data_IF_877142577458
#
_entry.id   IF_877142577458
#
_cell.length_a   1.000
_cell.length_b   1.000
_cell.length_c   1.000
_cell.angle_alpha   90.00
_cell.angle_beta   90.00
_cell.angle_gamma   90.00
#
_symmetry.space_group_name_H-M   'P 1'
#
loop_
_entity.id
_entity.type
_entity.pdbx_description
1 polymer ?
#
# COMPACT_ATOMS: atom_id res chain seq x y z
N UNK A 1 57.02 -54.08 -2.42
CA UNK A 1 57.78 -53.48 -3.90
C UNK A 1 57.44 -52.13 -3.34
N UNK A 2 58.59 -51.24 -2.96
CA UNK A 2 58.21 -50.09 -2.77
C UNK A 2 57.50 -48.95 -2.51
N UNK A 3 57.17 -48.11 -1.76
CA UNK A 3 57.76 -47.41 -0.81
C UNK A 3 57.71 -45.84 -1.52
N UNK A 4 57.42 -44.78 -0.77
CA UNK A 4 58.08 -43.82 -0.18
C UNK A 4 57.03 -42.68 -0.82
N UNK A 5 57.00 -41.28 -0.33
CA UNK A 5 57.05 -40.47 0.78
C UNK A 5 56.12 -39.12 0.76
N UNK A 6 55.89 -39.27 1.92
CA UNK A 6 55.50 -37.43 2.62
C UNK A 6 56.09 -36.39 2.16
N UNK A 7 55.25 -35.27 1.97
CA UNK A 7 55.88 -34.53 2.51
C UNK A 7 54.84 -33.15 2.95
N UNK A 8 54.93 -33.42 4.13
CA UNK A 8 53.97 -31.94 5.13
C UNK A 8 54.74 -30.60 4.19
N UNK A 9 53.35 -29.82 4.01
CA UNK A 9 53.47 -28.37 4.05
C UNK A 9 52.63 -27.41 5.22
N UNK A 10 52.55 -27.30 6.23
CA UNK A 10 51.73 -26.68 7.39
C UNK A 10 51.40 -25.18 6.61
N UNK A 11 50.03 -24.90 6.46
CA UNK A 11 49.70 -23.09 6.20
C UNK A 11 49.54 -22.42 7.49
N UNK A 12 49.78 -21.74 7.70
CA UNK A 12 49.86 -20.89 8.94
C UNK A 12 48.72 -20.49 9.51
N UNK A 13 48.12 -20.41 10.31
CA UNK A 13 46.96 -20.78 11.42
C UNK A 13 46.45 -19.02 11.16
N UNK A 14 45.47 -18.76 10.98
CA UNK A 14 44.18 -17.35 11.21
C UNK A 14 43.83 -17.23 12.54
N UNK A 15 44.27 -16.51 13.26
CA UNK A 15 43.45 -15.85 14.29
C UNK A 15 42.59 -16.03 14.57
N UNK A 16 41.26 -15.90 14.92
CA UNK A 16 39.87 -15.94 15.19
C UNK A 16 40.05 -14.97 16.09
N UNK A 17 40.02 -13.62 15.48
CA UNK A 17 39.05 -12.82 16.12
C UNK A 17 38.00 -12.66 17.04
N UNK A 18 37.73 -13.06 17.99
CA UNK A 18 35.95 -12.68 18.36
C UNK A 18 35.79 -11.01 18.31
N UNK A 19 34.92 -11.20 17.28
CA UNK A 19 34.16 -10.48 17.03
C UNK A 19 32.61 -10.10 17.90
N UNK A 20 32.24 -9.61 18.77
CA UNK A 20 31.70 -9.37 19.76
C UNK A 20 30.01 -8.59 18.73
N UNK A 21 29.23 -9.13 18.99
CA UNK A 21 27.45 -8.75 18.09
C UNK A 21 27.77 -7.06 18.29
N UNK A 22 27.71 -6.38 17.47
CA UNK A 22 27.57 -5.31 17.31
C UNK A 22 26.45 -4.72 17.68
N UNK A 23 25.59 -3.94 18.39
CA UNK A 23 24.58 -3.42 18.67
C UNK A 23 23.91 -2.80 17.51
N UNK A 24 23.11 -2.70 16.33
CA UNK A 24 22.61 -2.56 15.25
C UNK A 24 20.96 -1.77 16.13
N UNK A 25 21.63 -0.69 17.01
CA UNK A 25 20.55 0.05 16.87
C UNK A 25 20.24 0.91 15.59
N UNK A 26 18.75 0.77 15.31
CA UNK A 26 18.51 1.06 13.97
C UNK A 26 18.71 3.17 14.55
N UNK A 27 19.07 3.60 13.52
CA UNK A 27 19.10 5.16 13.82
C UNK A 27 18.52 5.25 13.77
N UNK A 28 17.63 6.63 14.81
CA UNK A 28 16.31 6.81 14.38
C UNK A 28 15.99 7.73 12.97
N UNK A 29 15.04 7.55 11.92
CA UNK A 29 14.90 8.54 11.40
C UNK A 29 14.36 9.51 11.65
N UNK A 30 15.26 11.09 10.96
CA UNK A 30 14.90 12.39 11.22
C UNK A 30 13.90 12.60 11.49
N UNK A 31 13.12 13.10 12.84
CA UNK A 31 12.18 13.99 13.14
C UNK A 31 12.00 15.21 12.68
N UNK A 32 10.80 16.12 12.21
CA UNK A 32 10.52 17.44 11.94
C UNK A 32 10.06 18.05 14.11
N UNK A 33 10.31 19.02 13.83
CA UNK A 33 9.78 19.59 15.26
C UNK A 33 8.21 19.70 14.25
N UNK A 34 7.01 19.51 15.48
CA UNK A 34 5.39 19.62 14.50
C UNK A 34 5.42 21.08 14.67
N UNK A 35 5.26 21.54 12.99
CA UNK A 35 4.69 22.88 12.85
C UNK A 35 3.22 23.14 13.94
N UNK A 36 3.20 24.41 14.21
CA UNK A 36 2.29 25.19 14.59
C UNK A 36 0.70 24.68 13.72
N UNK A 37 -0.18 24.68 14.24
CA UNK A 37 -1.81 24.32 13.93
C UNK A 37 -2.00 25.78 13.59
N UNK A 38 -1.99 26.44 11.91
CA UNK A 38 -2.70 27.23 11.51
C UNK A 38 -3.72 26.92 11.22
N UNK A 39 -5.00 27.81 12.16
CA UNK A 39 -6.37 27.76 11.80
C UNK A 39 -6.69 28.75 10.78
N UNK A 40 -7.03 27.66 9.88
CA UNK A 40 -7.48 27.65 8.14
C UNK A 40 -8.60 28.54 8.36
N UNK A 41 -8.36 29.80 7.86
CA UNK A 41 -9.20 30.50 7.59
C UNK A 41 -10.00 30.03 6.44
N UNK A 42 -11.45 30.30 6.89
CA UNK A 42 -12.43 29.70 5.66
C UNK A 42 -12.11 30.43 4.42
N UNK A 43 -11.28 30.54 3.93
CA UNK A 43 -11.27 30.61 2.02
C UNK A 43 -13.23 30.37 1.38
N UNK A 44 -14.04 31.21 1.43
CA UNK A 44 -14.86 32.05 0.32
C UNK A 44 -14.10 30.53 -1.05
N UNK A 45 -14.89 29.30 -0.89
CA UNK A 45 -15.00 28.61 -2.46
C UNK A 45 -15.69 29.38 -3.15
N UNK A 46 -15.01 30.31 -4.32
CA UNK A 46 -15.86 31.15 -5.15
C UNK A 46 -16.32 29.62 -6.13
N UNK A 47 -17.86 29.57 -6.38
CA UNK A 47 -19.01 28.72 -6.96
C UNK A 47 -17.91 28.58 -8.75
N UNK A 48 -16.93 27.53 -9.33
CA UNK A 48 -16.74 27.47 -10.14
C UNK A 48 -17.21 26.61 -11.11
N UNK A 49 -18.24 27.64 -11.75
CA UNK A 49 -19.36 26.53 -12.64
C UNK A 49 -19.59 25.28 -12.58
N UNK A 50 -20.81 24.70 -12.10
CA UNK A 50 -21.10 23.32 -11.79
C UNK A 50 -21.00 22.56 -13.20
N UNK A 51 -20.37 21.55 -13.22
CA UNK A 51 -19.95 20.71 -14.45
C UNK A 51 -20.71 20.33 -13.77
N UNK A 52 -22.25 20.26 -15.19
CA UNK A 52 -23.10 18.81 -15.36
C UNK A 52 -22.93 17.67 -15.23
N UNK A 53 -23.29 16.77 -14.30
CA UNK A 53 -22.97 15.32 -14.37
C UNK A 53 -22.90 14.31 -15.33
N UNK A 54 -24.57 14.86 -16.10
CA UNK A 54 -25.18 14.34 -17.48
C UNK A 54 -24.53 14.67 -18.18
N UNK A 55 -24.31 16.25 -18.32
CA UNK A 55 -22.96 16.38 -19.77
C UNK A 55 -21.86 15.63 -19.52
N UNK A 56 -21.24 15.66 -18.80
CA UNK A 56 -19.73 15.16 -18.75
C UNK A 56 -19.98 13.36 -18.92
N UNK A 57 -21.04 13.03 -18.79
CA UNK A 57 -21.11 11.46 -18.60
C UNK A 57 -21.65 11.13 -20.45
N UNK A 58 -22.87 11.75 -21.01
CA UNK A 58 -22.53 11.99 -22.56
C UNK A 58 -21.38 12.38 -23.29
N UNK A 59 -20.59 12.98 -22.71
CA UNK A 59 -19.23 13.59 -23.65
C UNK A 59 -18.05 11.98 -23.16
N UNK A 60 -18.37 11.19 -22.05
CA UNK A 60 -17.66 10.19 -21.91
C UNK A 60 -17.96 8.74 -22.23
N UNK A 61 -19.44 8.71 -22.84
CA UNK A 61 -20.04 7.64 -24.03
C UNK A 61 -19.60 7.97 -25.35
N UNK A 62 -19.34 8.98 -25.38
CA UNK A 62 -18.93 9.39 -26.93
C UNK A 62 -16.94 8.99 -27.32
N UNK A 63 -16.90 8.28 -26.00
CA UNK A 63 -15.38 8.11 -25.67
C UNK A 63 -14.18 9.70 -25.57
N UNK A 64 -14.94 10.64 -25.41
CA UNK A 64 -14.11 11.91 -24.71
C UNK A 64 -13.80 11.70 -23.69
N UNK A 65 -12.39 11.96 -23.77
CA UNK A 65 -11.77 12.52 -22.19
C UNK A 65 -11.78 13.90 -22.02
N UNK A 66 -11.71 13.41 -20.14
CA UNK A 66 -11.84 14.51 -19.32
C UNK A 66 -10.34 15.24 -19.08
N UNK A 67 -10.58 16.55 -19.35
CA UNK A 67 -8.99 16.84 -18.54
C UNK A 67 -8.92 16.88 -17.44
N UNK A 68 -8.01 17.08 -16.77
CA UNK A 68 -7.53 16.48 -14.96
C UNK A 68 -8.57 17.76 -14.35
N UNK A 69 -8.80 18.96 -14.92
CA UNK A 69 -9.63 20.44 -14.26
C UNK A 69 -11.43 19.23 -14.10
N UNK A 70 -11.45 19.50 -15.68
CA UNK A 70 -13.04 18.41 -15.39
C UNK A 70 -13.25 17.30 -14.85
N UNK A 71 -12.04 16.78 -15.16
CA UNK A 71 -12.21 15.20 -13.86
C UNK A 71 -12.52 15.61 -12.18
N UNK A 72 -11.38 16.86 -11.87
CA UNK A 72 -11.68 17.26 -10.78
C UNK A 72 -13.67 17.32 -10.11
N UNK A 73 -14.08 18.43 -11.32
CA UNK A 73 -15.52 18.88 -10.99
C UNK A 73 -16.60 17.49 -11.29
N UNK A 74 -16.29 16.33 -12.40
CA UNK A 74 -16.93 15.59 -12.42
C UNK A 74 -17.23 14.61 -11.42
N UNK A 75 -15.53 14.42 -10.47
CA UNK A 75 -16.15 13.61 -9.21
C UNK A 75 -16.58 14.61 -8.25
N UNK A 76 -16.33 15.50 -8.05
CA UNK A 76 -17.29 16.78 -6.59
C UNK A 76 -18.48 16.52 -7.52
N UNK A 77 -19.43 16.66 -8.56
CA UNK A 77 -20.87 16.42 -8.88
C UNK A 77 -20.88 14.90 -8.44
N UNK A 78 -20.19 13.99 -8.77
CA UNK A 78 -20.36 12.45 -8.69
C UNK A 78 -21.03 12.42 -7.20
N UNK A 79 -19.77 13.33 -6.38
CA UNK A 79 -20.00 12.82 -5.00
C UNK A 79 -21.12 13.76 -4.40
N UNK A 80 -21.80 14.92 -5.10
CA UNK A 80 -22.72 15.92 -4.89
C UNK A 80 -24.41 15.04 -3.98
N UNK A 81 -24.79 15.47 -3.18
CA UNK A 81 -26.01 14.56 -2.98
C UNK A 81 -27.16 15.00 -3.77
N UNK A 82 -27.28 15.74 -4.71
CA UNK A 82 -28.05 15.91 -5.35
C UNK A 82 -28.03 14.75 -6.85
N UNK A 83 -26.84 14.33 -6.97
CA UNK A 83 -26.91 12.99 -8.06
C UNK A 83 -27.65 11.44 -7.48
N UNK A 84 -28.45 11.54 -8.43
CA UNK A 84 -29.75 10.28 -8.45
C UNK A 84 -28.41 8.97 -8.71
N UNK A 85 -28.85 7.52 -8.16
CA UNK A 85 -28.26 6.58 -8.21
C UNK A 85 -28.25 6.15 -9.28
N UNK A 86 -29.21 6.15 -9.86
CA UNK A 86 -29.00 6.00 -11.86
C UNK A 86 -27.79 6.84 -12.27
N UNK A 87 -27.51 8.56 -12.12
CA UNK A 87 -26.80 9.21 -12.52
C UNK A 87 -25.59 8.61 -12.07
N UNK A 88 -24.90 8.21 -11.09
CA UNK A 88 -24.34 7.33 -10.20
C UNK A 88 -23.48 6.44 -11.00
N UNK A 89 -24.38 5.66 -11.39
CA UNK A 89 -24.43 3.82 -11.95
C UNK A 89 -23.83 4.58 -13.65
N UNK A 90 -24.43 5.12 -14.26
CA UNK A 90 -24.36 5.45 -15.65
C UNK A 90 -22.75 6.45 -15.47
N UNK A 91 -22.43 7.04 -14.37
CA UNK A 91 -21.33 7.61 -14.71
C UNK A 91 -19.81 6.88 -14.40
N UNK A 92 -20.42 5.30 -13.53
CA UNK A 92 -19.33 4.52 -13.40
C UNK A 92 -19.10 3.86 -14.25
N UNK A 93 -20.37 3.17 -14.85
CA UNK A 93 -20.12 2.12 -16.14
C UNK A 93 -19.39 2.80 -17.19
N UNK A 94 -19.84 4.02 -17.30
CA UNK A 94 -19.51 4.85 -18.56
C UNK A 94 -17.77 4.31 -18.71
N UNK A 95 -17.36 5.38 -17.27
CA UNK A 95 -16.04 5.03 -16.74
C UNK A 95 -14.81 4.09 -17.10
N UNK A 96 -15.55 2.69 -16.48
CA UNK A 96 -15.43 1.48 -16.73
C UNK A 96 -15.22 0.79 -17.68
N UNK A 97 -15.93 1.53 -18.93
CA UNK A 97 -15.90 0.45 -20.16
C UNK A 97 -15.08 1.51 -20.84
N UNK A 98 -14.90 3.10 -21.24
CA UNK A 98 -14.18 3.87 -21.61
C UNK A 98 -13.08 3.48 -21.38
N UNK A 99 -12.41 3.23 -20.17
CA UNK A 99 -11.18 3.23 -19.38
C UNK A 99 -10.58 4.56 -18.80
N UNK A 100 -10.16 4.90 -17.66
CA UNK A 100 -9.52 6.02 -17.31
C UNK A 100 -8.10 6.63 -18.14
N UNK A 101 -8.04 7.77 -17.81
CA UNK A 101 -6.90 8.40 -18.61
C UNK A 101 -5.92 8.85 -17.21
N UNK A 102 -4.57 9.24 -17.24
CA UNK A 102 -4.19 9.50 -16.70
C UNK A 102 -4.34 10.72 -16.07
N UNK A 103 -4.92 11.75 -16.59
CA UNK A 103 -5.44 13.27 -16.33
C UNK A 103 -6.54 12.97 -15.58
N UNK A 104 -7.83 12.05 -16.10
CA UNK A 104 -8.69 11.64 -15.49
C UNK A 104 -9.04 10.87 -13.86
N UNK A 105 -7.73 9.94 -14.02
CA UNK A 105 -7.55 9.61 -12.57
C UNK A 105 -6.63 10.61 -11.60
N UNK A 106 -5.84 11.24 -11.83
CA UNK A 106 -4.77 12.25 -11.28
C UNK A 106 -6.33 13.40 -10.53
N UNK A 107 -6.98 13.72 -11.89
CA UNK A 107 -7.99 14.56 -11.32
C UNK A 107 -8.98 14.38 -10.08
N UNK A 108 -9.73 13.12 -10.66
CA UNK A 108 -10.74 12.80 -9.55
C UNK A 108 -9.57 12.17 -8.14
N UNK A 109 -8.63 12.07 -8.04
CA UNK A 109 -7.71 11.54 -6.62
C UNK A 109 -7.36 12.90 -6.18
N UNK A 110 -7.55 14.39 -6.93
CA UNK A 110 -7.29 15.65 -6.06
C UNK A 110 -8.20 16.15 -5.48
N UNK A 111 -9.48 15.40 -6.39
CA UNK A 111 -10.80 16.10 -5.61
C UNK A 111 -11.19 15.40 -4.20
N UNK A 112 -10.70 14.28 -4.49
CA UNK A 112 -10.87 13.38 -3.22
C UNK A 112 -9.89 13.48 -1.86
N UNK A 113 -8.66 13.62 -2.27
CA UNK A 113 -7.54 14.49 -1.59
C UNK A 113 -8.49 15.53 -0.92
N UNK A 114 -8.90 16.86 -1.43
CA UNK A 114 -9.02 17.83 -1.25
C UNK A 114 -10.09 17.62 0.22
N UNK A 115 -11.42 16.53 0.12
CA UNK A 115 -12.40 16.56 0.69
C UNK A 115 -11.88 15.22 1.71
N UNK A 116 -10.65 14.57 1.99
CA UNK A 116 -10.40 13.57 3.11
C UNK A 116 -10.11 14.31 4.54
N UNK A 117 -10.53 14.25 5.20
CA UNK A 117 -10.25 14.12 6.42
C UNK A 117 -8.14 14.25 6.27
N UNK A 118 -7.56 15.20 6.39
CA UNK A 118 -5.75 15.51 6.36
C UNK A 118 -5.62 14.65 7.53
N UNK A 119 -4.26 13.90 7.34
CA UNK A 119 -4.09 13.29 8.65
C UNK A 119 -2.17 13.68 8.49
N UNK A 120 -2.00 14.37 9.61
CA UNK A 120 -0.20 15.16 9.27
C UNK A 120 0.40 13.83 10.19
N UNK A 121 1.80 13.31 9.12
CA UNK A 121 2.95 12.94 9.91
C UNK A 121 4.27 13.58 10.23
N UNK A 122 4.67 13.25 11.33
CA UNK A 122 5.88 14.51 11.50
C UNK A 122 7.21 13.47 10.94
N UNK A 123 6.92 12.28 10.35
CA UNK A 123 7.87 11.60 9.60
C UNK A 123 7.91 12.25 7.98
N UNK A 124 9.31 12.20 7.77
CA UNK A 124 9.45 12.75 6.44
C UNK A 124 9.35 11.70 5.33
N UNK A 125 9.89 10.50 5.92
CA UNK A 125 9.90 8.99 4.97
C UNK A 125 8.62 8.15 5.60
N UNK A 126 7.78 7.65 5.08
CA UNK A 126 6.79 6.69 5.45
C UNK A 126 5.56 6.53 4.48
N UNK A 127 5.11 5.16 4.50
CA UNK A 127 4.96 4.45 3.70
C UNK A 127 3.25 4.15 3.64
N UNK A 128 2.82 3.77 2.22
CA UNK A 128 1.15 3.06 2.12
C UNK A 128 1.76 1.68 1.74
N UNK A 129 0.96 0.82 1.44
CA UNK A 129 0.80 -0.38 0.88
C UNK A 129 -0.62 -1.06 0.78
N UNK A 130 -1.50 -0.22 -0.04
CA UNK A 130 -2.35 -0.30 -0.43
C UNK A 130 -2.65 -0.66 -1.98
N UNK A 131 -3.17 -1.57 -2.10
CA UNK A 131 -3.62 -2.35 -3.61
C UNK A 131 -5.54 -2.21 -3.85
N UNK A 132 -5.44 -2.34 -5.22
CA UNK A 132 -6.71 -2.14 -5.34
C UNK A 132 -7.59 -3.83 -5.23
N UNK A 133 -7.28 -4.62 -4.70
CA UNK A 133 -7.87 -5.41 -3.59
C UNK A 133 -8.89 -6.64 -5.05
N UNK A 134 -8.86 -6.08 -6.21
CA UNK A 134 -9.63 -6.88 -7.47
C UNK A 134 -8.84 -7.60 -7.62
N UNK A 135 -7.83 -8.78 -7.35
CA UNK A 135 -7.34 -9.59 -8.32
C UNK A 135 -8.02 -10.79 -8.75
N UNK A 136 -8.20 -11.65 -9.48
CA UNK A 136 -8.03 -12.98 -9.94
C UNK A 136 -7.70 -14.23 -9.36
N UNK A 137 -6.12 -13.90 -8.29
CA UNK A 137 -5.72 -15.03 -7.42
C UNK A 137 -5.94 -14.31 -6.15
N UNK A 138 -6.78 -14.87 -5.25
CA UNK A 138 -7.06 -14.50 -3.65
C UNK A 138 -6.16 -14.98 -2.80
N UNK A 139 -5.11 -14.65 -2.19
CA UNK A 139 -4.61 -14.53 -1.11
C UNK A 139 -5.05 -14.08 0.23
N UNK A 140 -4.56 -14.32 1.12
CA UNK A 140 -4.76 -13.34 2.68
C UNK A 140 -4.41 -12.08 2.22
N UNK A 141 -4.66 -11.27 3.74
CA UNK A 141 -4.50 -9.74 3.36
C UNK A 141 -3.31 -9.95 3.43
N UNK A 142 -2.01 -9.68 2.49
CA UNK A 142 -0.39 -10.22 2.20
C UNK A 142 -0.47 -8.45 2.54
N UNK A 143 -0.80 -7.85 2.07
CA UNK A 143 -0.30 -6.02 2.22
C UNK A 143 -0.49 -5.45 3.58
N UNK A 144 -1.25 -6.15 4.16
CA UNK A 144 -1.56 -5.12 5.89
C UNK A 144 -0.81 -6.14 6.47
N UNK A 145 -0.21 -7.78 6.45
CA UNK A 145 0.77 -8.56 7.11
C UNK A 145 2.39 -7.13 6.70
N UNK A 146 2.46 -7.42 5.49
CA UNK A 146 3.43 -6.86 5.42
C UNK A 146 3.71 -5.22 5.91
N UNK A 147 2.93 -4.38 6.12
CA UNK A 147 2.45 -3.30 6.72
C UNK A 147 3.18 -3.23 8.34
N UNK A 148 2.96 -4.23 9.08
CA UNK A 148 3.59 -4.67 10.54
C UNK A 148 5.27 -4.64 10.91
N UNK A 149 5.31 -5.54 9.48
CA UNK A 149 6.66 -5.83 8.79
C UNK A 149 7.58 -5.02 8.65
N UNK A 150 7.02 -3.90 7.33
CA UNK A 150 7.95 -2.76 7.41
C UNK A 150 8.08 -1.66 8.15
N UNK A 151 6.93 -1.65 9.21
CA UNK A 151 6.92 -0.91 10.45
C UNK A 151 8.03 -1.25 11.43
N UNK A 152 7.76 -2.32 12.00
CA UNK A 152 9.02 -3.12 12.70
C UNK A 152 10.51 -3.58 12.10
N UNK A 153 11.00 -2.99 10.83
CA UNK A 153 12.09 -2.53 10.23
C UNK A 153 12.07 -1.62 10.49
N UNK A 154 11.67 -0.56 10.65
CA UNK A 154 11.98 0.58 11.55
C UNK A 154 11.13 2.12 10.13
N UNK A 155 10.57 1.70 9.42
CA UNK A 155 9.56 2.43 7.83
C UNK A 155 8.60 3.07 8.29
N UNK A 156 7.62 3.86 9.04
CA UNK A 156 6.88 4.13 9.28
C UNK A 156 5.72 3.62 8.26
N UNK A 157 4.53 3.16 8.53
CA UNK A 157 3.64 3.29 7.44
C UNK A 157 2.13 3.44 8.20
N UNK A 158 1.66 4.62 7.41
CA UNK A 158 0.30 5.08 6.75
C UNK A 158 -0.73 4.49 6.08
N UNK A 159 -1.09 3.25 6.55
CA UNK A 159 -1.64 2.33 5.59
C UNK A 159 -2.83 2.81 5.51
N UNK A 160 -3.78 2.95 4.20
CA UNK A 160 -5.08 3.06 3.50
C UNK A 160 -5.62 2.20 3.07
N UNK A 161 -6.64 1.86 3.94
CA UNK A 161 -7.54 0.35 3.42
C UNK A 161 -9.14 0.69 3.77
N UNK A 162 -9.94 -0.10 3.24
CA UNK A 162 -11.77 -0.64 3.58
C UNK A 162 -12.28 -1.95 3.91
N UNK A 163 -13.17 -1.84 3.96
CA UNK A 163 -13.92 -3.56 4.01
C UNK A 163 -13.63 -3.94 2.79
N UNK A 164 -13.92 -5.07 2.65
CA UNK A 164 -14.25 -6.09 1.33
C UNK A 164 -15.31 -5.64 0.71
N UNK A 165 -14.86 -5.37 -0.82
CA UNK A 165 -16.02 -5.06 -1.75
C UNK A 165 -16.00 -6.02 -2.63
N UNK A 166 -15.32 -6.66 -3.04
CA UNK A 166 -15.39 -7.83 -4.00
C UNK A 166 -14.74 -8.81 -3.36
N UNK A 167 -13.81 -9.09 -2.34
CA UNK A 167 -13.02 -10.34 -1.64
C UNK A 167 -13.69 -10.87 -0.15
N UNK A 168 -13.16 -12.07 0.62
CA UNK A 168 -13.73 -12.54 1.58
C UNK A 168 -13.25 -11.85 3.08
N UNK A 169 -12.52 -10.74 2.76
CA UNK A 169 -11.70 -9.98 3.63
C UNK A 169 -10.89 -8.96 3.23
N UNK A 170 -11.39 -7.69 3.16
CA UNK A 170 -10.64 -6.09 3.31
C UNK A 170 -9.95 -6.07 4.68
N UNK A 171 -8.72 -4.89 4.57
CA UNK A 171 -7.87 -4.85 5.35
C UNK A 171 -8.65 -4.16 6.83
N UNK A 172 -9.60 -3.87 6.70
CA UNK A 172 -10.30 -3.46 7.92
C UNK A 172 -11.09 -4.61 8.60
N UNK A 173 -11.75 -5.58 7.81
CA UNK A 173 -12.00 -6.61 8.44
C UNK A 173 -10.85 -7.54 9.13
N UNK A 174 -9.94 -7.74 8.53
CA UNK A 174 -8.52 -8.44 9.30
C UNK A 174 -8.26 -7.91 10.52
N UNK A 175 -8.06 -6.56 10.28
CA UNK A 175 -7.71 -5.69 11.53
C UNK A 175 -8.39 -5.70 12.55
N UNK A 176 -9.92 -5.75 12.69
CA UNK A 176 -10.92 -5.79 13.59
C UNK A 176 -10.43 -7.35 13.72
N UNK A 177 -10.31 -8.15 13.29
CA UNK A 177 -10.16 -9.69 13.50
C UNK A 177 -8.78 -10.05 14.38
N UNK A 178 -7.57 -8.86 14.24
CA UNK A 178 -6.70 -8.69 15.01
C UNK A 178 -6.46 -7.90 16.24
N UNK A 179 -7.57 -7.15 16.58
CA UNK A 179 -8.15 -6.26 17.87
C UNK A 179 -7.97 -4.85 17.48
N UNK A 180 -7.69 -4.61 16.59
CA UNK A 180 -7.47 -3.31 16.16
C UNK A 180 -8.58 -2.29 15.92
N UNK A 181 -8.91 -1.41 16.69
CA UNK A 181 -10.15 -0.14 16.49
C UNK A 181 -10.26 0.25 15.13
N UNK A 182 -10.82 -0.39 13.88
CA UNK A 182 -11.08 0.43 12.91
C UNK A 182 -11.62 1.67 12.60
N UNK A 183 -12.30 1.92 14.16
CA UNK A 183 -13.29 3.05 14.34
C UNK A 183 -12.68 3.91 15.05
N UNK A 184 -11.43 4.16 15.06
CA UNK A 184 -10.78 4.95 16.23
C UNK A 184 -10.36 6.53 15.69
N UNK A 185 -10.58 7.37 16.11
CA UNK A 185 -11.12 8.76 16.09
C UNK A 185 -9.35 9.09 15.27
N UNK A 186 -9.56 10.12 13.99
CA UNK A 186 -8.33 10.79 13.35
C UNK A 186 -7.66 11.19 14.05
N UNK A 187 -7.38 11.68 14.96
CA UNK A 187 -6.71 12.27 16.27
C UNK A 187 -5.84 10.84 16.78
N UNK A 188 -6.87 10.06 17.06
CA UNK A 188 -6.06 8.99 17.74
C UNK A 188 -5.42 7.93 16.50
N UNK A 189 -6.11 7.90 15.41
CA UNK A 189 -5.20 7.51 14.09
C UNK A 189 -3.99 8.14 13.66
N UNK A 190 -3.88 9.91 13.64
CA UNK A 190 -2.24 10.21 13.71
C UNK A 190 -1.07 9.93 14.91
N UNK A 191 -1.65 10.19 16.04
CA UNK A 191 -1.57 9.72 17.30
C UNK A 191 -0.38 8.35 16.91
N UNK A 192 -1.15 7.21 16.61
CA UNK A 192 -0.87 5.75 16.07
C UNK A 192 0.32 6.07 15.19
N UNK A 193 0.11 7.00 14.37
CA UNK A 193 1.47 6.99 12.99
C UNK A 193 2.34 7.65 13.82
N UNK A 194 2.42 8.68 14.73
CA UNK A 194 3.40 9.94 15.12
C UNK A 194 3.94 9.20 16.12
N UNK A 195 3.29 8.46 17.18
CA UNK A 195 3.85 7.85 18.47
C UNK A 195 4.59 6.54 18.01
N UNK A 196 3.82 5.42 17.24
CA UNK A 196 4.18 3.98 17.04
C UNK A 196 4.48 3.86 15.86
N UNK A 197 4.86 4.54 14.79
CA UNK A 197 5.07 4.63 13.31
C UNK A 197 4.00 4.12 12.43
N UNK A 198 3.38 3.31 12.68
CA UNK A 198 2.38 2.81 12.08
C UNK A 198 0.63 3.14 12.59
N UNK A 199 0.07 3.60 11.34
CA UNK A 199 -1.71 3.68 11.77
C UNK A 199 -2.57 2.80 10.63
N UNK A 200 -3.63 3.04 10.64
CA UNK A 200 -4.74 1.98 10.09
C UNK A 200 -5.63 3.30 9.58
N UNK A 201 -5.54 4.30 8.46
CA UNK A 201 -6.84 5.20 7.77
C UNK A 201 -8.01 4.20 7.27
N UNK A 202 -9.59 3.92 7.93
CA UNK A 202 -10.48 3.30 7.16
C UNK A 202 -10.79 4.35 6.74
N UNK A 203 -11.23 4.20 5.25
CA UNK A 203 -11.78 5.13 3.99
C UNK A 203 -13.00 5.53 3.99
N UNK A 204 -13.74 4.84 5.16
CA UNK A 204 -15.53 5.21 5.19
C UNK A 204 -15.30 6.62 6.35
N UNK A 205 -13.72 6.39 7.26
CA UNK A 205 -14.01 7.45 8.15
C UNK A 205 -13.24 8.71 7.72
N UNK A 206 -12.32 8.73 6.45
CA UNK A 206 -11.45 9.89 6.39
C UNK A 206 -12.11 10.52 5.21
N UNK A 207 -13.16 9.51 4.29
CA UNK A 207 -13.55 9.99 2.58
C UNK A 207 -15.19 10.21 2.94
N UNK A 208 -15.61 11.57 3.87
CA UNK A 208 -16.86 12.05 3.47
C UNK A 208 -17.48 11.59 2.50
N UNK A 209 -18.84 11.09 2.09
CA UNK A 209 -19.44 11.46 1.51
C UNK A 209 -19.62 10.48 -0.08
N UNK A 210 -18.58 9.64 0.43
CA UNK A 210 -18.29 8.21 -0.40
C UNK A 210 -19.66 6.99 -0.37
N UNK A 211 -20.09 6.88 0.77
CA UNK A 211 -21.04 5.86 0.94
C UNK A 211 -22.01 5.49 0.19
N UNK A 212 -22.94 6.75 -0.41
CA UNK A 212 -23.85 6.59 -1.61
C UNK A 212 -23.23 5.68 -2.44
N UNK A 213 -22.08 6.26 -3.05
CA UNK A 213 -21.30 5.42 -3.86
C UNK A 213 -20.63 4.02 -3.90
N UNK A 214 -20.37 3.88 -2.54
CA UNK A 214 -19.77 2.44 -2.05
C UNK A 214 -21.58 1.66 -2.33
N UNK A 215 -22.51 2.14 -1.83
CA UNK A 215 -23.73 1.42 -2.09
C UNK A 215 -24.43 1.24 -3.55
N UNK A 216 -24.24 2.07 -4.57
CA UNK A 216 -24.46 2.09 -6.07
C UNK A 216 -23.54 0.99 -6.24
N UNK A 217 -22.08 1.05 -6.18
CA UNK A 217 -20.95 0.02 -6.74
C UNK A 217 -21.09 -1.35 -6.23
N UNK A 218 -21.65 -1.67 -4.84
CA UNK A 218 -22.57 -3.25 -4.24
C UNK A 218 -23.73 -3.34 -5.17
N UNK A 219 -24.31 -2.70 -5.84
CA UNK A 219 -25.03 -3.19 -6.26
C UNK A 219 -25.08 -3.12 -8.12
N UNK A 220 -23.96 -2.76 -8.55
CA UNK A 220 -23.39 -3.12 -9.83
C UNK A 220 -22.32 -4.11 -10.09
N UNK A 221 -22.01 -4.38 -8.76
CA UNK A 221 -20.98 -5.52 -8.88
C UNK A 221 -19.65 -5.63 -9.70
N UNK A 222 -19.26 -4.43 -10.13
CA UNK A 222 -18.19 -4.05 -11.20
C UNK A 222 -17.22 -3.74 -10.23
N UNK A 223 -16.15 -3.60 -11.23
CA UNK A 223 -14.45 -3.32 -11.17
C UNK A 223 -14.96 -1.24 -11.91
N UNK A 224 -15.05 -0.20 -10.84
CA UNK A 224 -14.73 1.36 -10.99
C UNK A 224 -13.81 2.08 -11.28
N UNK A 225 -13.69 3.49 -11.20
CA UNK A 225 -12.86 3.96 -11.11
C UNK A 225 -12.50 4.05 -9.27
N UNK A 226 -13.69 3.99 -8.49
CA UNK A 226 -13.33 4.01 -7.33
C UNK A 226 -12.03 2.93 -6.25
N UNK A 227 -12.14 1.56 -7.71
CA UNK A 227 -11.29 0.50 -7.34
C UNK A 227 -9.74 0.88 -7.41
N UNK A 228 -9.25 2.15 -7.97
CA UNK A 228 -7.98 2.80 -8.40
C UNK A 228 -7.73 3.95 -7.24
N UNK A 229 -9.12 4.26 -7.62
CA UNK A 229 -8.75 6.19 -6.85
C UNK A 229 -8.52 5.77 -5.22
N UNK A 230 -9.36 4.68 -4.23
CA UNK A 230 -9.08 4.31 -3.06
C UNK A 230 -7.57 4.40 -3.00
N UNK A 231 -6.46 3.56 -3.44
CA UNK A 231 -4.76 3.41 -3.43
C UNK A 231 -4.54 4.87 -3.58
N UNK A 232 -5.01 5.38 -4.73
CA UNK A 232 -4.07 6.92 -4.82
C UNK A 232 -4.74 8.04 -3.95
N UNK A 233 -5.57 8.09 -3.17
CA UNK A 233 -6.13 9.06 -1.79
C UNK A 233 -5.75 9.13 -0.40
N UNK A 234 -4.66 8.51 -0.18
CA UNK A 234 -4.03 8.25 0.96
C UNK A 234 -3.91 9.66 1.66
N UNK A 235 -4.86 9.59 3.21
CA UNK A 235 -5.18 11.07 3.66
C UNK A 235 -4.13 11.40 4.00
N UNK A 236 -2.75 10.49 4.63
CA UNK A 236 -1.53 11.20 5.14
C UNK A 236 -1.04 11.39 3.60
N UNK A 237 -0.86 11.09 2.61
CA UNK A 237 -0.10 11.76 1.50
C UNK A 237 1.30 10.98 1.42
N UNK A 238 0.94 9.68 1.87
CA UNK A 238 2.41 8.94 1.96
C UNK A 238 3.37 9.54 0.75
N UNK A 239 4.73 9.14 0.84
CA UNK A 239 5.24 10.31 -0.24
C UNK A 239 6.36 8.73 -0.53
N UNK A 240 5.68 7.56 -0.09
CA UNK A 240 6.34 6.18 -0.83
C UNK A 240 4.89 5.37 -0.92
N UNK A 241 5.15 4.70 -1.41
CA UNK A 241 3.91 3.46 -2.13
C UNK A 241 3.86 2.69 -2.77
N UNK A 242 4.04 1.11 -2.57
CA UNK A 242 3.77 0.21 -3.18
C UNK A 242 2.22 -0.10 -3.64
N UNK A 243 1.66 -0.50 -4.64
CA UNK A 243 0.12 -0.50 -4.68
C UNK A 243 0.19 -2.01 -6.36
N UNK A 244 -0.77 -2.46 -5.92
CA UNK A 244 -0.94 -3.71 -6.60
C UNK A 244 -1.92 -3.69 -7.35
N UNK A 245 -2.35 -3.97 -8.47
CA UNK A 245 -3.24 -3.66 -9.42
C UNK A 245 -3.96 -4.80 -10.29
N UNK A 246 -4.91 -4.89 -10.65
CA UNK A 246 -5.34 -5.96 -10.64
C UNK A 246 -5.45 -6.47 -12.38
N UNK A 247 -4.96 -6.00 -12.78
CA UNK A 247 -4.63 -6.07 -14.41
C UNK A 247 -3.23 -5.01 -14.86
N UNK A 248 -2.51 -6.27 -15.47
CA UNK A 248 -1.17 -5.45 -15.93
C UNK A 248 -1.31 -3.97 -16.84
N UNK A 249 -2.30 -3.81 -17.96
CA UNK A 249 -2.71 -2.42 -18.43
C UNK A 249 -2.55 -1.26 -17.37
N UNK A 250 -2.81 -1.54 -16.62
CA UNK A 250 -2.89 -0.30 -15.33
C UNK A 250 -1.83 0.32 -14.72
N UNK A 251 -0.78 -0.85 -15.02
CA UNK A 251 0.75 -0.14 -14.37
C UNK A 251 1.21 0.96 -14.56
N UNK A 252 1.07 1.06 -15.94
CA UNK A 252 1.78 2.42 -16.43
C UNK A 252 0.84 3.80 -16.11
N UNK A 253 -0.30 3.77 -16.14
CA UNK A 253 -1.57 4.44 -16.26
C UNK A 253 -1.62 4.84 -14.44
N UNK A 254 -1.48 3.99 -13.58
CA UNK A 254 -1.59 4.10 -11.96
C UNK A 254 -0.12 4.81 -11.40
N UNK A 255 0.88 4.09 -11.97
CA UNK A 255 1.84 4.64 -11.60
C UNK A 255 2.61 6.47 -12.39
N UNK A 256 1.76 6.78 -13.58
CA UNK A 256 2.23 8.46 -13.83
C UNK A 256 1.15 8.53 -13.01
N UNK A 257 -0.23 8.50 -12.49
CA UNK A 257 -1.25 8.94 -11.55
C UNK A 257 -0.52 9.67 -10.72
N UNK A 258 -0.11 8.57 -9.83
CA UNK A 258 0.89 8.96 -8.67
C UNK A 258 1.64 9.97 -8.56
N UNK A 259 3.04 10.02 -9.87
CA UNK A 259 3.50 10.70 -9.57
C UNK A 259 2.97 12.23 -9.80
N UNK A 260 1.84 12.16 -10.90
CA UNK A 260 1.21 13.42 -10.59
C UNK A 260 0.74 14.12 -9.64
N UNK A 261 0.20 13.42 -8.78
CA UNK A 261 -0.10 13.15 -7.76
C UNK A 261 0.89 13.77 -6.66
N UNK A 262 1.89 14.03 -6.71
CA UNK A 262 3.55 14.03 -5.76
C UNK A 262 3.86 13.20 -5.03
N UNK A 263 3.70 11.79 -5.55
CA UNK A 263 4.46 10.85 -5.02
C UNK A 263 5.60 10.92 -5.17
N UNK A 264 6.38 10.73 -4.05
CA UNK A 264 8.56 10.92 -4.30
C UNK A 264 8.96 9.64 -5.10
N UNK A 265 7.78 8.24 -4.79
CA UNK A 265 8.68 7.18 -5.16
C UNK A 265 7.61 6.23 -5.09
N UNK A 266 6.82 5.94 -6.38
CA UNK A 266 6.27 4.34 -5.64
C UNK A 266 6.26 3.32 -6.74
N UNK A 267 6.25 2.01 -6.38
CA UNK A 267 5.81 1.29 -7.35
C UNK A 267 4.85 0.37 -7.36
N UNK A 268 4.16 0.27 -8.63
CA UNK A 268 2.77 0.02 -8.84
C UNK A 268 3.07 -1.60 -9.70
N UNK A 269 2.61 -2.65 -9.01
CA UNK A 269 2.75 -3.94 -9.31
C UNK A 269 2.03 -4.61 -9.35
N UNK A 270 2.40 -6.18 -10.59
CA UNK A 270 1.04 -7.22 -10.91
C UNK A 270 2.11 -8.53 -11.25
N UNK A 271 1.42 -9.31 -10.29
CA UNK A 271 2.54 -10.83 -10.59
C UNK A 271 1.61 -11.53 -12.01
N UNK A 272 3.07 -12.19 -12.89
CA UNK A 272 2.29 -13.23 -13.86
C UNK A 272 1.21 -13.79 -13.46
N UNK A 273 1.11 -14.69 -12.41
CA UNK A 273 -0.23 -15.25 -11.91
C UNK A 273 -1.62 -14.54 -11.56
N UNK A 274 -1.37 -13.03 -12.08
CA UNK A 274 -3.01 -12.36 -11.64
C UNK A 274 -2.79 -12.08 -10.29
N UNK A 275 -1.56 -11.63 -9.35
CA UNK A 275 -1.57 -11.64 -7.80
C UNK A 275 -1.63 -9.86 -8.47
N UNK A 276 -2.40 -9.02 -7.51
CA UNK A 276 -1.79 -7.55 -6.72
C UNK A 276 -0.96 -7.50 -5.71
N UNK A 277 -0.23 -8.17 -5.91
CA UNK A 277 1.38 -8.30 -5.09
C UNK A 277 2.42 -8.62 -5.61
N UNK A 278 3.63 -8.43 -5.30
CA UNK A 278 4.86 -8.83 -5.66
C UNK A 278 4.66 -10.40 -5.44
N UNK A 279 4.70 -11.39 -5.95
CA UNK A 279 4.56 -12.84 -6.11
C UNK A 279 5.56 -13.78 -5.83
N UNK A 280 5.65 -14.93 -4.98
CA UNK A 280 6.66 -15.87 -5.33
C UNK A 280 7.06 -17.06 -6.53
N UNK A 281 5.22 -17.11 -7.47
CA UNK A 281 5.62 -17.57 -8.69
C UNK A 281 6.16 -17.66 -9.65
N UNK A 282 6.94 -15.95 -9.90
CA UNK A 282 7.31 -16.04 -10.99
C UNK A 282 7.53 -14.43 -11.05
N UNK A 283 7.69 -13.65 -12.30
CA UNK A 283 8.24 -12.56 -12.73
C UNK A 283 6.81 -11.79 -11.76
N UNK A 284 7.09 -10.47 -11.20
CA UNK A 284 5.96 -9.47 -11.15
C UNK A 284 6.44 -8.33 -11.79
N UNK A 285 5.46 -8.08 -13.13
CA UNK A 285 5.75 -6.17 -13.54
C UNK A 285 5.73 -5.04 -12.44
N UNK A 286 6.51 -4.42 -12.73
CA UNK A 286 6.28 -3.30 -12.12
C UNK A 286 6.54 -1.68 -12.30
N UNK A 287 5.89 -1.25 -12.76
CA UNK A 287 5.71 0.50 -12.93
C UNK A 287 6.15 0.95 -11.72
N UNK A 288 7.50 1.86 -11.77
CA UNK A 288 8.11 2.69 -10.67
C UNK A 288 7.77 4.20 -11.43
N UNK A 289 7.53 5.17 -10.75
CA UNK A 289 7.92 6.42 -10.96
C UNK A 289 8.17 6.90 -9.74
N UNK A 290 9.24 7.81 -10.21
CA UNK A 290 9.95 8.92 -9.34
C UNK A 290 9.42 10.51 -9.83
N UNK A 291 9.84 11.23 -8.54
CA UNK A 291 9.73 12.62 -8.59
C UNK A 291 11.14 12.94 -9.47
N UNK A 292 11.08 13.93 -10.95
CA UNK A 292 12.09 14.82 -11.46
C UNK A 292 12.15 16.26 -10.81
N UNK A 293 13.11 16.24 -11.65
CA UNK A 293 14.06 17.67 -10.98
C UNK A 293 13.11 18.45 -12.28
N UNK A 294 12.55 18.32 -13.25
CA UNK A 294 11.76 19.02 -13.93
C UNK A 294 10.34 19.14 -14.01
N UNK A 295 9.74 18.53 -13.06
CA UNK A 295 8.24 18.30 -12.44
C UNK A 295 7.20 17.57 -13.39
N UNK A 296 7.99 16.33 -14.14
CA UNK A 296 7.40 15.38 -15.02
C UNK A 296 7.97 14.07 -14.47
N UNK A 297 6.69 13.47 -13.52
CA UNK A 297 7.22 12.10 -13.26
C UNK A 297 7.64 11.64 -14.03
N UNK A 298 9.19 11.04 -13.73
CA UNK A 298 9.47 9.74 -14.97
C UNK A 298 8.47 8.48 -14.41
N UNK A 299 8.53 7.41 -15.30
CA UNK A 299 8.07 6.09 -15.17
C UNK A 299 8.51 5.20 -15.51
N UNK A 300 9.38 4.21 -15.46
CA UNK A 300 9.88 3.20 -15.54
C UNK A 300 9.27 1.83 -15.47
N UNK A 301 9.95 0.74 -16.34
CA UNK A 301 9.39 -0.66 -16.50
C UNK A 301 10.09 -1.60 -16.61
N UNK A 302 10.02 -2.29 -15.64
CA UNK A 302 11.35 -3.34 -15.26
C UNK A 302 10.33 -4.62 -14.76
N UNK A 303 10.95 -5.28 -14.25
CA UNK A 303 10.34 -6.96 -14.06
C UNK A 303 11.10 -6.96 -12.31
N UNK A 304 10.62 -7.73 -11.41
CA UNK A 304 11.70 -8.69 -10.46
C UNK A 304 10.53 -9.86 -9.97
N UNK A 305 11.66 -10.51 -9.85
CA UNK A 305 11.42 -12.21 -9.01
C UNK A 305 12.00 -12.20 -7.50
N UNK A 306 11.44 -13.67 -7.42
CA UNK A 306 11.85 -13.73 -6.10
C UNK A 306 13.03 -13.61 -6.02
N UNK A 307 13.94 -14.73 -6.45
CA UNK A 307 15.56 -14.47 -6.55
C UNK A 307 16.44 -13.39 -6.21
N UNK A 308 15.84 -12.07 -6.97
CA UNK A 308 16.51 -10.88 -6.55
C UNK A 308 16.57 -10.35 -4.67
N UNK A 309 15.34 -11.24 -4.73
CA UNK A 309 15.30 -10.65 -2.85
C UNK A 309 15.67 -12.24 -2.29
N UNK A 310 16.38 -12.86 -2.85
CA UNK A 310 17.50 -13.90 -2.23
C UNK A 310 16.03 -14.88 -1.52
N UNK A 311 15.06 -15.12 -2.39
CA UNK A 311 13.97 -15.77 -1.86
C UNK A 311 13.79 -17.00 -2.95
N UNK A 312 13.29 -18.30 -2.84
CA UNK A 312 13.01 -18.98 -3.71
C UNK A 312 11.43 -18.72 -4.36
N UNK A 313 11.51 -18.93 -5.50
CA UNK A 313 10.27 -20.33 -6.63
C UNK A 313 9.40 -20.26 -5.63
N UNK A 314 8.11 -20.25 -5.12
CA UNK A 314 7.16 -20.92 -4.36
C UNK A 314 6.06 -20.93 -5.28
N UNK A 315 5.13 -22.16 -5.08
CA UNK A 315 3.90 -21.78 -5.83
C UNK A 315 3.00 -21.20 -4.01
N UNK A 316 2.04 -21.00 -4.71
CA UNK A 316 0.42 -20.05 -3.92
C UNK A 316 -0.17 -20.94 -3.61
N UNK A 317 -0.36 -22.50 -3.56
CA UNK A 317 -1.14 -23.18 -2.96
C UNK A 317 -0.97 -23.36 -1.70
N UNK A 318 -2.00 -23.44 -1.03
CA UNK A 318 -2.80 -23.29 -0.02
C UNK A 318 -2.62 -22.45 0.84
N UNK A 319 -1.93 -20.90 -0.04
CA UNK A 319 -2.13 -19.45 0.29
C UNK A 319 -3.53 -18.65 0.14
N UNK A 320 -4.50 -19.53 0.09
CA UNK A 320 -6.22 -18.83 -0.74
C UNK A 320 -6.29 -18.52 0.74
N UNK A 321 -6.96 -17.16 0.52
CA UNK A 321 -7.65 -16.40 1.96
C UNK A 321 -8.69 -16.87 2.45
N UNK A 322 -8.71 -16.97 4.12
CA UNK A 322 -10.56 -17.05 4.30
C UNK A 322 -11.11 -16.38 4.54
N UNK A 323 -11.86 -15.90 5.45
CA UNK A 323 -13.01 -15.29 6.12
C UNK A 323 -11.73 -14.17 6.93
N UNK A 324 -12.52 -13.42 7.51
CA UNK A 324 -11.63 -12.07 8.40
C UNK A 324 -10.41 -13.10 9.70
N UNK A 325 -11.54 -13.75 10.33
CA UNK A 325 -10.74 -14.40 11.79
C UNK A 325 -9.71 -15.32 11.32
N UNK A 326 -10.16 -16.09 10.10
CA UNK A 326 -9.38 -17.25 9.47
C UNK A 326 -7.38 -16.29 9.45
N UNK A 327 -7.40 -15.03 8.01
CA UNK A 327 -6.57 -14.33 8.02
C UNK A 327 -5.92 -13.85 9.17
N UNK A 328 -6.65 -13.40 10.10
CA UNK A 328 -5.93 -12.69 11.18
C UNK A 328 -5.64 -13.42 12.24
N UNK A 329 -5.65 -14.64 12.03
CA UNK A 329 -4.95 -16.03 13.20
C UNK A 329 -4.01 -15.73 11.47
N UNK A 330 -3.57 -16.38 10.82
CA UNK A 330 -2.47 -16.73 9.70
C UNK A 330 -1.60 -15.03 10.02
N UNK A 331 -2.18 -13.98 9.90
CA UNK A 331 -0.93 -12.91 9.90
C UNK A 331 -0.72 -13.24 11.62
N UNK A 332 -1.17 -12.95 12.18
CA UNK A 332 -0.41 -13.38 13.88
C UNK A 332 0.52 -14.94 13.89
N UNK A 333 0.27 -15.56 13.36
CA UNK A 333 1.51 -16.88 13.16
C UNK A 333 2.30 -16.02 12.55
N UNK A 334 2.08 -15.66 11.17
CA UNK A 334 3.15 -14.88 10.46
C UNK A 334 4.08 -13.76 11.27
N UNK A 335 3.58 -13.48 11.97
CA UNK A 335 4.37 -11.89 13.04
C UNK A 335 4.83 -12.30 13.95
N UNK A 336 4.80 -13.93 14.62
CA UNK A 336 5.33 -14.81 15.66
C UNK A 336 6.26 -15.00 15.15
N UNK A 337 6.52 -15.41 14.18
CA UNK A 337 7.66 -15.98 13.31
C UNK A 337 7.39 -17.61 13.53
N UNK A 338 6.48 -17.74 13.50
CA UNK A 338 5.98 -19.33 12.97
C UNK A 338 6.57 -19.90 11.41
N UNK A 339 6.86 -21.13 11.46
CA UNK A 339 7.38 -21.37 9.86
C UNK A 339 7.24 -22.85 9.28
N UNK A 340 5.76 -23.28 10.14
CA UNK A 340 5.21 -24.52 9.75
C UNK A 340 4.31 -24.58 8.51
N UNK A 341 4.55 -25.97 7.60
CA UNK A 341 3.73 -26.46 6.45
C UNK A 341 3.29 -24.99 5.79
N UNK A 342 2.21 -24.47 5.43
CA UNK A 342 2.19 -23.70 4.68
C UNK A 342 2.27 -22.23 5.08
N UNK A 343 2.60 -22.01 6.84
CA UNK A 343 3.07 -20.92 7.15
C UNK A 343 4.78 -20.32 6.56
N UNK A 344 5.35 -21.38 5.92
CA UNK A 344 6.61 -20.83 5.54
C UNK A 344 6.56 -19.97 4.29
N UNK A 345 6.03 -20.57 3.19
CA UNK A 345 5.32 -20.09 1.95
C UNK A 345 4.81 -18.56 1.98
N UNK A 346 3.65 -18.08 2.94
CA UNK A 346 2.77 -17.26 3.42
C UNK A 346 4.09 -16.14 4.53
N UNK A 347 4.85 -16.66 4.79
CA UNK A 347 5.89 -15.43 5.28
C UNK A 347 6.83 -14.95 4.23
N UNK A 348 7.02 -15.81 3.59
CA UNK A 348 7.97 -15.74 2.31
C UNK A 348 7.44 -14.42 1.81
N UNK A 349 6.05 -14.39 1.00
CA UNK A 349 5.37 -14.04 0.30
C UNK A 349 4.98 -12.31 1.29
N UNK A 350 5.01 -12.38 2.55
CA UNK A 350 5.11 -10.84 3.38
C UNK A 350 6.22 -10.16 3.24
N UNK A 351 7.48 -11.48 3.44
CA UNK A 351 8.90 -10.43 3.40
C UNK A 351 9.25 -10.39 1.74
N UNK A 352 8.69 -10.57 1.20
CA UNK A 352 9.21 -10.26 -0.92
C UNK A 352 8.29 -8.63 -0.83
N UNK A 353 7.06 -8.33 -0.10
CA UNK A 353 6.50 -7.18 -0.16
C UNK A 353 6.79 -6.36 0.50
N UNK A 354 7.01 -6.77 1.66
CA UNK A 354 7.92 -6.08 3.03
C UNK A 354 8.78 -5.54 2.51
N UNK A 355 9.82 -6.22 1.86
CA UNK A 355 11.50 -6.07 0.93
C UNK A 355 11.15 -4.86 -0.14
N UNK A 356 10.47 -5.11 -0.77
CA UNK A 356 10.13 -3.88 -2.21
C UNK A 356 9.88 -2.82 -0.91
N UNK A 357 9.35 -2.73 -0.31
CA UNK A 357 8.38 -1.61 0.76
C UNK A 357 10.13 -0.77 1.17
N UNK A 358 10.77 -1.62 1.80
CA UNK A 358 12.06 -0.90 2.21
C UNK A 358 12.92 -0.79 1.47
N UNK A 359 13.47 -1.22 0.02
CA UNK A 359 14.04 -0.73 -0.71
C UNK A 359 13.50 0.48 -1.61
N UNK A 360 12.14 -0.01 -2.04
CA UNK A 360 11.94 1.60 -2.54
C UNK A 360 11.91 3.07 -1.53
N UNK A 361 11.72 2.94 -0.44
CA UNK A 361 11.61 4.14 0.79
C UNK A 361 13.89 4.25 1.37
N UNK A 362 14.28 3.20 0.28
CA UNK A 362 15.91 3.65 0.56
C UNK A 362 16.29 3.20 1.65
N UNK A 363 15.58 2.46 2.57
CA UNK A 363 15.95 1.70 4.23
C UNK A 363 16.80 0.74 3.70
N UNK A 364 16.70 0.15 2.80
CA UNK A 364 17.89 -0.70 2.35
C UNK A 364 18.65 -0.51 0.45
N UNK A 365 19.85 -0.84 0.89
CA UNK A 365 20.29 -0.64 -0.82
C UNK A 365 19.99 -1.30 -1.87
N UNK A 366 19.96 -2.76 -1.53
CA UNK A 366 19.65 -3.58 -2.38
C UNK A 366 18.26 -4.54 -2.06
N UNK A 367 17.22 -5.02 -2.52
CA UNK A 367 15.88 -6.06 -2.60
C UNK A 367 16.63 -7.18 -1.63
N UNK A 368 18.09 -7.71 -1.61
CA UNK A 368 18.67 -9.14 -0.41
C UNK A 368 18.47 -8.51 0.84
N UNK A 369 19.36 -7.21 0.55
CA UNK A 369 19.32 -6.29 1.86
C UNK A 369 17.85 -6.44 2.91
N UNK A 370 17.01 -5.69 1.84
CA UNK A 370 15.46 -5.64 1.81
C UNK A 370 14.69 -6.57 2.85
N UNK A 371 15.26 -8.21 2.54
CA UNK A 371 14.66 -8.84 2.65
C UNK A 371 15.27 -9.57 4.11
N UNK A 372 16.28 -9.07 4.04
CA UNK A 372 16.85 -9.56 5.79
C UNK A 372 16.74 -8.90 6.27
N UNK A 373 16.17 -7.32 6.18
CA UNK A 373 15.37 -6.62 7.25
C UNK A 373 14.03 -6.88 7.73
N UNK A 374 13.27 -7.33 6.35
CA UNK A 374 12.10 -7.62 6.26
C UNK A 374 11.74 -9.14 7.87
N UNK A 375 12.56 -10.32 7.03
CA UNK A 375 13.24 -11.54 7.96
C UNK A 375 13.94 -11.38 9.43
N UNK A 376 14.11 -10.14 9.59
CA UNK A 376 14.85 -9.75 10.64
C UNK A 376 13.69 -9.04 11.90
N UNK A 377 12.89 -7.97 10.63
CA UNK A 377 11.67 -7.62 11.75
C UNK A 377 10.66 -8.48 12.31
N UNK A 378 10.61 -10.09 11.65
CA UNK A 378 9.26 -10.81 12.35
C UNK A 378 10.02 -11.99 13.40
N UNK A 379 11.64 -12.33 12.78
CA UNK A 379 12.48 -13.08 13.95
C UNK A 379 13.18 -12.20 14.73
N UNK A 380 13.04 -11.06 15.35
CA UNK A 380 12.67 -10.00 16.43
C UNK A 380 11.94 -10.20 17.08
N UNK A 381 10.54 -10.20 16.71
CA UNK A 381 9.20 -9.95 17.19
C UNK A 381 9.06 -8.50 17.17
N UNK A 382 9.57 -7.76 16.31
CA UNK A 382 9.57 -6.17 16.58
C UNK A 382 8.08 -5.85 15.34
N UNK A 383 7.79 -7.12 14.49
CA UNK A 383 6.78 -6.60 13.43
C UNK A 383 5.46 -7.40 14.66
N UNK A 384 5.90 -8.27 15.14
CA UNK A 384 5.02 -8.43 16.26
C UNK A 384 4.11 -7.34 17.70
N UNK A 385 5.41 -6.64 17.88
CA UNK A 385 4.93 -5.39 18.69
C UNK A 385 4.79 -4.48 17.72
N UNK A 386 4.80 -4.09 16.62
CA UNK A 386 3.92 -3.14 16.41
C UNK A 386 2.38 -3.47 15.96
N UNK A 387 2.19 -4.54 16.08
CA UNK A 387 0.83 -4.72 15.97
C UNK A 387 0.07 -4.55 17.42
N UNK A 388 1.13 -4.95 18.64
CA UNK A 388 0.24 -4.66 19.86
C UNK A 388 0.42 -3.69 20.01
N UNK A 389 1.39 -2.89 19.70
CA UNK A 389 1.07 -1.31 20.17
C UNK A 389 0.19 -0.54 19.30
N UNK A 390 -0.24 -0.75 17.96
CA UNK A 390 -1.58 -0.44 17.40
C UNK A 390 -2.67 -0.52 17.99
N UNK A 391 -3.04 -1.78 18.19
CA UNK A 391 -4.03 -2.61 19.44
C UNK A 391 -4.41 -1.40 20.77
N UNK A 392 -3.59 -1.43 21.25
CA UNK A 392 -3.70 -0.58 22.69
C UNK A 392 -3.89 1.02 22.18
N UNK A 393 -3.13 1.52 21.49
CA UNK A 393 -3.02 2.72 21.12
C UNK A 393 -4.49 3.63 20.62
N UNK A 394 -5.36 2.40 19.31
CA UNK A 394 -6.53 2.35 18.95
C UNK A 394 -7.84 2.04 19.34
N UNK A 395 -7.13 1.58 20.74
CA UNK A 395 -8.23 0.81 22.32
C UNK A 395 -8.38 1.88 23.35
N UNK A 396 -6.79 2.35 23.48
CA UNK A 396 -7.08 3.67 24.18
C UNK A 396 -8.51 4.79 24.58
N UNK A 397 -8.87 4.69 25.80
CA UNK A 397 -10.20 5.59 26.02
C UNK A 397 -9.57 7.16 26.02
N UNK A 398 -9.84 8.00 25.53
CA UNK A 398 -9.42 9.61 25.69
C UNK A 398 -9.93 9.75 27.32
#
# INVERSE_FOLDING_TARGET
>A
MNSEESKNDSAPGCDAASASPRDITARPLSLLPTPPRTDEVSREVTPVGDLDLRKATLRLMRGENLSRIEARHFLSALLNPAATDGQLAAALVVLAVKGETIDELAGMAEAMRKRALRLHSRYLQFIDTAGTGSSSVKTFNVSTAAAFVIAGAGLPVAKHGSRAATSNSGSADVLEGLGVNTAATPETVERCLNDYGICFMFALLFHGGTARVAQVRRELGLHTTFNLLGPLTNPARAPFQILGVWDRSLLKRVASALGLLGAKKAWVVHGTDGLDEITLTGDTFVAACSARSDGVPGVETFTVRPEDFGLECRSLDGLRGGGPLENAQLIRAILHGERNGRLSAARDLVIINAAAALHLAAVAPDLRQAAILARDSIDSGSAASKLDVLIRGTNQKE
#
